data_IF_447191655761
#
_entry.id   IF_447191655761
#
_cell.length_a   1.000
_cell.length_b   1.000
_cell.length_c   1.000
_cell.angle_alpha   90.00
_cell.angle_beta   90.00
_cell.angle_gamma   90.00
#
_symmetry.space_group_name_H-M   'P 1'
#
loop_
_entity.id
_entity.type
_entity.pdbx_description
1 polymer ?
#
# COMPACT_ATOMS: atom_id res chain seq x y z
N UNK A 1 -5.62 -2.92 0.02
CA UNK A 1 -6.27 -2.47 -1.15
C UNK A 1 -7.45 -3.42 -1.71
N UNK A 2 -6.65 -4.44 -1.76
CA UNK A 2 -7.86 -5.52 -2.59
C UNK A 2 -9.12 -5.58 -2.36
N UNK A 3 -9.11 -5.71 -0.48
CA UNK A 3 -10.74 -5.67 -0.77
C UNK A 3 -11.46 -4.43 -0.62
N UNK A 4 -11.04 -3.29 -0.74
CA UNK A 4 -11.53 -2.16 -0.68
C UNK A 4 -11.80 -1.88 -2.42
N UNK A 5 -10.98 -2.70 -3.16
CA UNK A 5 -11.84 -2.63 -4.43
C UNK A 5 -12.90 -3.22 -5.11
N UNK A 6 -13.19 -4.13 -3.97
CA UNK A 6 -14.08 -5.05 -3.99
C UNK A 6 -15.84 -4.78 -3.32
N UNK A 7 -15.72 -3.17 -3.03
CA UNK A 7 -16.62 -2.92 -2.35
C UNK A 7 -17.05 -3.29 -0.71
N UNK A 8 -15.79 -4.19 -0.27
CA UNK A 8 -15.55 -4.46 1.21
C UNK A 8 -14.86 -3.52 2.09
N UNK A 9 -15.88 -2.79 2.81
CA UNK A 9 -15.29 -2.13 4.10
C UNK A 9 -14.78 -2.79 4.95
N UNK A 10 -14.99 -3.60 5.55
CA UNK A 10 -15.16 -4.81 7.08
C UNK A 10 -14.19 -5.27 6.61
N UNK A 11 -12.74 -5.63 7.09
CA UNK A 11 -12.20 -6.74 7.28
C UNK A 11 -12.34 -7.70 8.41
N UNK A 12 -12.76 -9.03 8.33
CA UNK A 12 -12.92 -9.45 9.50
C UNK A 12 -11.27 -10.13 10.27
N UNK A 13 -10.65 -10.58 9.08
CA UNK A 13 -9.34 -10.97 10.08
C UNK A 13 -7.52 -10.29 8.82
N UNK A 14 -6.59 -10.12 9.74
CA UNK A 14 -5.45 -10.00 8.86
C UNK A 14 -4.37 -11.19 9.47
N UNK A 15 -3.87 -11.49 8.41
CA UNK A 15 -2.34 -12.59 8.38
C UNK A 15 -1.97 -11.53 7.97
N UNK A 16 -0.24 -11.85 8.78
CA UNK A 16 1.04 -10.88 8.24
C UNK A 16 2.00 -11.78 7.97
N UNK A 17 2.52 -11.98 6.72
CA UNK A 17 3.74 -12.32 5.92
C UNK A 17 4.59 -11.32 5.82
N UNK A 18 6.02 -11.89 6.57
CA UNK A 18 7.19 -11.12 6.62
C UNK A 18 8.65 -11.77 6.72
N UNK A 19 9.15 -11.63 5.21
CA UNK A 19 10.51 -12.58 4.93
C UNK A 19 11.67 -11.33 5.44
N UNK A 20 12.44 -12.07 6.12
CA UNK A 20 13.50 -11.39 7.00
C UNK A 20 15.00 -11.87 6.07
N UNK A 21 15.38 -10.21 5.60
CA UNK A 21 17.04 -10.78 5.17
C UNK A 21 17.82 -11.25 5.65
N UNK A 22 18.11 -12.35 5.06
CA UNK A 22 18.96 -13.38 5.75
C UNK A 22 20.52 -12.31 6.12
N UNK A 23 20.96 -11.37 5.24
CA UNK A 23 22.45 -10.55 5.48
C UNK A 23 22.08 -9.57 6.60
N UNK A 24 20.96 -9.43 7.33
CA UNK A 24 20.81 -8.58 8.31
C UNK A 24 21.03 -8.78 9.23
N UNK A 25 22.02 -8.14 9.76
CA UNK A 25 22.58 -8.27 11.62
C UNK A 25 21.30 -8.39 12.72
N UNK A 26 21.74 -9.27 13.78
CA UNK A 26 20.95 -9.78 15.10
C UNK A 26 20.26 -7.88 15.57
N UNK A 27 21.29 -7.02 15.67
CA UNK A 27 20.29 -5.80 16.17
C UNK A 27 19.66 -5.27 14.92
N UNK A 28 20.02 -5.23 13.58
CA UNK A 28 19.39 -4.71 12.51
C UNK A 28 18.16 -5.24 12.64
N UNK A 29 18.17 -6.21 12.11
CA UNK A 29 16.70 -7.49 12.49
C UNK A 29 15.83 -7.25 13.13
N UNK A 30 16.18 -6.94 14.97
CA UNK A 30 15.27 -6.73 15.52
C UNK A 30 14.38 -5.51 15.68
N UNK A 31 15.36 -4.25 15.37
CA UNK A 31 14.72 -3.20 15.23
C UNK A 31 13.96 -2.88 14.10
N UNK A 32 14.52 -3.46 12.78
CA UNK A 32 13.41 -3.40 11.61
C UNK A 32 11.82 -4.41 11.24
N UNK A 33 12.41 -5.83 12.03
CA UNK A 33 11.20 -6.29 12.12
C UNK A 33 10.28 -5.70 13.21
N UNK A 34 10.51 -5.04 14.46
CA UNK A 34 9.88 -4.56 15.66
C UNK A 34 9.01 -3.81 14.62
N UNK A 35 9.76 -2.97 14.06
CA UNK A 35 9.30 -1.03 13.27
C UNK A 35 7.96 -1.77 12.30
N UNK A 36 8.47 -3.26 11.56
CA UNK A 36 7.60 -3.20 10.92
C UNK A 36 6.15 -4.19 11.95
N UNK A 37 6.71 -4.86 12.09
CA UNK A 37 5.32 -5.63 13.21
C UNK A 37 4.61 -4.37 13.70
N UNK A 38 4.91 -3.47 14.07
CA UNK A 38 4.03 -1.72 14.95
C UNK A 38 3.74 -1.63 13.61
N UNK A 39 3.99 -1.23 12.15
CA UNK A 39 3.37 -0.06 11.36
C UNK A 39 2.46 -1.00 10.76
N UNK A 40 2.77 -2.41 10.40
CA UNK A 40 1.27 -3.34 9.88
C UNK A 40 0.55 -3.12 10.77
N UNK A 41 0.55 -3.53 11.96
CA UNK A 41 -0.46 -3.56 13.42
C UNK A 41 -0.97 -2.19 13.45
N UNK A 42 -0.34 -0.96 13.09
CA UNK A 42 -1.06 0.12 13.14
C UNK A 42 -2.22 0.89 12.35
N UNK A 43 -1.40 -0.41 10.79
CA UNK A 43 -2.60 0.07 9.44
C UNK A 43 -3.63 -0.90 9.59
N UNK A 44 -2.95 -2.09 10.53
CA UNK A 44 -4.50 -2.83 10.78
C UNK A 44 -5.74 -2.42 11.78
N UNK A 45 -5.28 -1.63 12.83
CA UNK A 45 -6.23 -0.89 13.72
C UNK A 45 -6.98 0.29 12.98
N UNK A 46 -5.99 0.50 11.85
CA UNK A 46 -7.20 1.82 11.37
C UNK A 46 -8.08 1.61 10.50
N UNK A 47 -7.76 0.31 9.81
CA UNK A 47 -8.87 -0.97 9.15
C UNK A 47 -9.47 -1.29 10.05
N UNK A 48 -9.73 -0.62 11.32
CA UNK A 48 -11.25 -1.41 12.16
C UNK A 48 -10.77 -2.79 12.33
N UNK A 49 -9.56 -3.59 12.54
CA UNK A 49 -9.29 -4.89 12.43
C UNK A 49 -8.19 -5.25 13.12
N UNK A 50 -7.98 -6.41 13.13
CA UNK A 50 -6.57 -6.97 14.03
C UNK A 50 -5.76 -8.26 13.22
N UNK A 51 -4.35 -8.24 13.49
CA UNK A 51 -3.97 -9.04 12.62
C UNK A 51 -3.04 -10.11 13.88
N UNK A 52 -4.25 -11.53 13.63
CA UNK A 52 -4.27 -12.53 14.33
C UNK A 52 -3.62 -13.80 13.90
N UNK A 53 -2.57 -13.67 13.04
CA UNK A 53 -1.67 -14.61 12.88
C UNK A 53 -0.68 -14.28 12.06
N UNK A 54 0.17 -15.20 11.08
CA UNK A 54 1.04 -14.61 10.26
C UNK A 54 2.08 -16.23 10.27
N UNK A 55 3.10 -15.16 9.50
CA UNK A 55 4.33 -16.25 8.97
C UNK A 55 5.54 -15.66 8.63
N UNK A 56 7.05 -15.57 9.78
CA UNK A 56 8.14 -15.17 9.33
C UNK A 56 8.73 -16.42 8.79
N UNK A 57 9.42 -15.81 7.63
CA UNK A 57 11.14 -16.96 7.36
C UNK A 57 11.93 -15.86 7.29
N UNK A 58 13.13 -16.65 7.11
CA UNK A 58 14.28 -16.39 6.16
C UNK A 58 14.12 -16.10 5.24
N UNK A 59 14.73 -15.01 4.19
CA UNK A 59 14.57 -15.29 3.24
C UNK A 59 15.42 -14.26 2.41
N UNK A 60 16.40 -14.42 1.25
CA UNK A 60 17.29 -13.13 0.45
C UNK A 60 16.80 -11.61 0.68
N UNK A 61 15.50 -11.80 0.66
CA UNK A 61 14.94 -10.46 0.35
C UNK A 61 14.09 -9.94 1.84
N UNK A 62 13.98 -8.83 1.86
CA UNK A 62 13.11 -7.66 3.04
C UNK A 62 11.47 -8.00 2.19
N UNK A 63 10.75 -8.70 2.79
CA UNK A 63 9.47 -8.71 2.59
C UNK A 63 8.41 -8.69 3.17
N UNK A 64 7.41 -7.74 2.82
CA UNK A 64 6.65 -7.10 3.47
C UNK A 64 5.15 -7.52 2.91
N UNK A 65 4.31 -8.40 3.87
CA UNK A 65 2.77 -8.95 2.94
C UNK A 65 1.88 -9.21 4.19
N UNK A 66 0.91 -9.61 3.46
CA UNK A 66 -0.10 -10.09 4.25
C UNK A 66 -1.21 -10.85 3.81
N UNK A 67 -2.45 -11.11 4.60
CA UNK A 67 -3.99 -11.69 3.60
C UNK A 67 -4.42 -11.03 4.39
N UNK A 68 -5.89 -10.23 3.68
CA UNK A 68 -7.14 -9.55 4.64
C UNK A 68 -8.09 -10.61 4.02
N UNK A 69 -9.02 -10.69 4.75
CA UNK A 69 -10.08 -11.74 4.51
C UNK A 69 -11.45 -11.19 5.26
N UNK A 70 -12.69 -11.00 4.59
CA UNK A 70 -14.17 -11.06 5.18
C UNK A 70 -14.85 -11.72 4.50
N UNK A 71 -16.03 -11.79 5.58
CA UNK A 71 -17.00 -12.59 5.21
C UNK A 71 -18.33 -11.98 4.89
N UNK A 72 -18.91 -11.33 3.39
CA UNK A 72 -19.61 -10.70 3.10
C UNK A 72 -21.23 -11.21 2.11
N UNK A 73 -21.46 -10.83 2.41
CA UNK A 73 -23.19 -10.93 1.31
C UNK A 73 -22.43 -10.70 0.16
N UNK A 74 -23.51 -11.54 -0.99
CA UNK A 74 -23.03 -11.44 -2.38
C UNK A 74 -23.30 -10.14 -3.01
N UNK A 75 -24.32 -9.14 -1.98
CA UNK A 75 -25.00 -7.92 -2.29
C UNK A 75 -24.20 -6.86 -1.94
N UNK A 76 -23.09 -7.05 -1.06
CA UNK A 76 -22.33 -6.72 -0.50
C UNK A 76 -20.90 -6.41 -1.48
N UNK A 77 -20.85 -7.14 -2.29
CA UNK A 77 -19.67 -7.37 -3.33
C UNK A 77 -19.94 -6.35 -4.29
N UNK A 78 -19.19 -5.38 -4.81
CA UNK A 78 -19.16 -5.10 -6.19
C UNK A 78 -18.47 -5.87 -7.27
N UNK A 79 -18.88 -6.39 -7.99
CA UNK A 79 -18.51 -6.96 -9.14
C UNK A 79 -17.53 -5.85 -10.15
N UNK A 80 -16.01 -6.26 -10.65
CA UNK A 80 -14.99 -5.66 -11.17
C UNK A 80 -15.39 -5.45 -12.85
N UNK A 81 -16.42 -6.25 -13.47
CA UNK A 81 -16.22 -6.79 -14.39
C UNK A 81 -17.70 -5.85 -15.15
N UNK A 82 -18.33 -4.74 -14.60
CA UNK A 82 -19.42 -3.94 -14.85
C UNK A 82 -19.21 -3.19 -15.59
N UNK A 83 -18.15 -2.91 -16.01
CA UNK A 83 -18.00 -1.22 -17.03
C UNK A 83 -18.78 -1.15 -18.22
N UNK A 84 -19.14 -0.29 -18.60
CA UNK A 84 -20.08 -0.02 -19.57
C UNK A 84 -19.59 1.33 -20.64
N UNK A 85 -19.65 1.26 -22.12
CA UNK A 85 -19.38 2.65 -22.59
C UNK A 85 -20.36 3.87 -21.97
N UNK A 86 -19.58 5.25 -21.59
CA UNK A 86 -19.65 5.85 -20.85
C UNK A 86 -19.81 6.37 -19.60
N UNK A 87 -19.01 5.07 -18.73
CA UNK A 87 -18.71 4.84 -17.60
C UNK A 87 -17.69 6.27 -17.73
N UNK A 88 -17.00 6.78 -16.14
CA UNK A 88 -16.05 7.50 -15.84
C UNK A 88 -14.80 6.63 -15.16
N UNK A 89 -13.60 7.21 -15.67
CA UNK A 89 -12.45 6.33 -14.51
C UNK A 89 -12.27 7.58 -13.53
N UNK A 90 -12.23 6.68 -12.00
CA UNK A 90 -11.90 7.70 -11.27
C UNK A 90 -10.63 7.21 -10.63
N UNK A 91 -9.68 7.95 -9.83
CA UNK A 91 -8.31 7.66 -9.29
C UNK A 91 -8.30 8.52 -8.19
N UNK A 92 -8.23 7.20 -6.88
CA UNK A 92 -8.34 8.22 -5.74
C UNK A 92 -6.88 8.75 -5.13
N UNK A 93 -5.34 7.86 -5.70
CA UNK A 93 -4.55 8.47 -5.57
C UNK A 93 -3.36 9.08 -6.63
N UNK A 94 -2.69 9.86 -6.36
CA UNK A 94 -1.60 10.24 -7.83
C UNK A 94 -1.09 8.94 -8.26
N UNK A 95 -0.68 9.04 -9.27
CA UNK A 95 0.47 8.33 -9.64
C UNK A 95 1.81 8.50 -9.80
N UNK A 96 2.75 7.63 -9.62
CA UNK A 96 4.21 8.33 -9.85
C UNK A 96 5.03 7.46 -8.68
N UNK A 97 4.56 6.63 -7.80
CA UNK A 97 4.92 6.27 -6.60
C UNK A 97 6.49 5.96 -6.54
N UNK A 98 6.84 4.89 -7.57
CA UNK A 98 7.95 4.06 -8.10
C UNK A 98 8.94 5.51 -8.24
N UNK A 99 8.57 6.08 -9.45
CA UNK A 99 9.88 7.03 -9.49
C UNK A 99 10.22 7.87 -8.32
N UNK A 100 9.67 8.21 -7.73
CA UNK A 100 9.22 9.47 -6.69
C UNK A 100 10.40 8.44 -5.40
N UNK A 101 10.39 7.03 -5.02
CA UNK A 101 11.22 6.16 -4.75
C UNK A 101 12.38 5.48 -5.27
N UNK A 102 12.10 5.35 -6.13
CA UNK A 102 13.62 5.05 -6.69
C UNK A 102 14.34 6.90 -7.40
N UNK A 103 14.04 8.03 -7.20
CA UNK A 103 14.96 9.02 -7.25
C UNK A 103 15.39 9.60 -5.84
N UNK A 104 14.60 9.74 -4.87
CA UNK A 104 15.21 8.79 -3.53
C UNK A 104 16.08 8.36 -3.17
N UNK A 105 16.10 6.61 -3.65
CA UNK A 105 16.58 5.81 -3.18
C UNK A 105 18.38 6.40 -4.20
N UNK A 106 18.27 7.01 -5.12
CA UNK A 106 19.71 7.83 -5.78
C UNK A 106 20.12 8.76 -5.24
N UNK A 107 19.51 9.48 -3.92
CA UNK A 107 19.88 10.81 -3.39
C UNK A 107 20.55 10.12 -2.52
N UNK A 108 20.38 8.93 -2.02
CA UNK A 108 20.91 8.59 -0.38
C UNK A 108 21.95 7.93 -0.95
N UNK A 109 22.00 7.00 -2.20
CA UNK A 109 23.07 6.38 -2.57
C UNK A 109 24.21 6.98 -3.61
N UNK A 110 23.54 8.63 -3.83
CA UNK A 110 24.75 9.15 -4.23
C UNK A 110 25.76 8.45 -6.10
N UNK A 111 24.64 7.90 -6.86
CA UNK A 111 24.64 6.99 -7.70
C UNK A 111 25.24 7.62 -8.85
N UNK A 112 25.44 9.11 -9.24
CA UNK A 112 25.13 10.41 -9.76
C UNK A 112 24.23 10.88 -10.85
N UNK A 113 23.11 9.70 -10.65
CA UNK A 113 22.06 10.28 -11.40
C UNK A 113 21.38 11.42 -11.30
N UNK A 114 21.07 11.60 -9.89
CA UNK A 114 20.19 13.02 -9.86
C UNK A 114 20.99 14.27 -10.29
N UNK A 115 22.54 14.07 -10.22
CA UNK A 115 23.02 15.30 -10.61
C UNK A 115 23.59 15.20 -12.22
N UNK A 116 23.40 13.70 -12.97
CA UNK A 116 23.46 13.66 -14.23
C UNK A 116 22.09 14.10 -14.99
N UNK A 117 20.78 13.78 -14.49
CA UNK A 117 19.20 14.31 -15.29
C UNK A 117 19.42 15.74 -14.63
N UNK A 118 19.96 16.45 -14.00
CA UNK A 118 19.42 18.27 -13.22
C UNK A 118 18.69 18.06 -12.57
N UNK A 119 18.22 16.94 -11.70
CA UNK A 119 17.45 17.21 -10.72
C UNK A 119 17.59 17.50 -8.76
N UNK A 120 16.31 18.62 -9.02
CA UNK A 120 16.12 19.05 -7.55
C UNK A 120 15.78 18.23 -6.51
N UNK A 121 16.71 18.32 -5.73
CA UNK A 121 16.87 17.55 -4.46
C UNK A 121 15.78 17.48 -3.44
N UNK A 122 15.51 19.09 -3.35
CA UNK A 122 13.96 19.15 -2.63
C UNK A 122 12.55 19.04 -2.92
N UNK A 123 12.83 19.07 -4.46
CA UNK A 123 11.58 17.83 -4.97
C UNK A 123 11.44 16.50 -4.83
N UNK A 124 12.86 16.05 -5.25
CA UNK A 124 12.77 14.89 -4.89
C UNK A 124 12.44 14.12 -3.30
N UNK A 125 13.27 14.95 -2.56
CA UNK A 125 12.34 14.67 -0.59
C UNK A 125 11.11 14.54 -0.26
N UNK A 126 10.42 16.06 -1.16
CA UNK A 126 8.81 16.34 -1.20
C UNK A 126 8.17 15.31 -1.45
N UNK A 127 8.21 14.79 -3.35
CA UNK A 127 7.94 14.11 -3.76
C UNK A 127 7.78 12.58 -2.85
N UNK A 128 8.69 12.01 -2.36
CA UNK A 128 8.94 10.89 -1.28
C UNK A 128 8.09 10.98 -0.15
N UNK A 129 8.08 12.17 0.43
CA UNK A 129 7.36 12.37 1.52
C UNK A 129 5.55 12.08 1.43
N UNK A 130 5.11 13.03 -0.11
CA UNK A 130 4.02 12.44 -0.16
C UNK A 130 3.70 11.60 -0.48
N UNK A 131 4.39 10.66 -1.40
CA UNK A 131 4.23 9.51 -1.60
C UNK A 131 3.99 8.39 -0.81
N UNK A 132 5.17 8.21 0.77
CA UNK A 132 5.09 7.76 1.22
C UNK A 132 3.70 8.44 2.19
N UNK A 133 2.88 9.02 2.59
CA UNK A 133 1.57 9.60 3.16
C UNK A 133 0.56 8.97 1.96
N UNK A 134 0.66 8.83 0.90
CA UNK A 134 -0.45 8.18 -0.47
C UNK A 134 -0.07 6.72 -0.27
N UNK A 135 0.71 5.77 -0.09
CA UNK A 135 0.77 4.67 0.14
C UNK A 135 0.15 4.28 1.79
N UNK A 136 0.30 4.74 2.43
CA UNK A 136 0.34 4.34 3.73
C UNK A 136 -0.94 4.89 3.96
N UNK A 137 -2.08 5.84 3.45
CA UNK A 137 -3.47 6.13 3.29
C UNK A 137 -4.26 4.62 2.76
N UNK A 138 -5.30 4.30 3.83
CA UNK A 138 -6.31 3.14 3.10
C UNK A 138 -7.26 3.61 2.82
N UNK A 139 -7.69 3.03 1.27
CA UNK A 139 -8.71 3.09 0.36
C UNK A 139 -10.06 3.21 1.20
N UNK A 140 -10.13 2.59 2.26
CA UNK A 140 -11.75 2.53 3.10
C UNK A 140 -12.64 3.64 2.46
N UNK A 141 -12.01 4.78 3.02
CA UNK A 141 -12.67 6.27 2.82
C UNK A 141 -13.32 6.66 1.36
N UNK A 142 -12.65 6.50 0.18
CA UNK A 142 -12.94 6.70 -1.03
C UNK A 142 -14.44 5.60 -1.39
N UNK A 143 -14.39 4.31 -0.13
CA UNK A 143 -15.54 3.33 -0.99
C UNK A 143 -16.86 4.06 -0.40
N UNK A 144 -16.72 5.02 0.65
CA UNK A 144 -17.52 5.47 1.07
C UNK A 144 -18.46 6.50 0.31
N UNK A 145 -17.48 7.17 -0.17
CA UNK A 145 -17.79 8.24 -1.27
C UNK A 145 -18.81 7.53 -2.84
N UNK A 146 -17.61 6.34 -3.46
CA UNK A 146 -18.23 5.82 -4.43
C UNK A 146 -19.38 5.26 -4.54
N UNK A 147 -20.41 4.86 -3.09
CA UNK A 147 -21.60 4.29 -3.30
C UNK A 147 -22.83 5.21 -3.02
N UNK A 148 -21.78 6.62 -3.29
CA UNK A 148 -23.07 7.82 -3.60
C UNK A 148 -23.45 7.89 -5.17
N UNK A 149 -22.48 7.44 -6.09
CA UNK A 149 -22.80 7.90 -7.39
C UNK A 149 -22.36 6.32 -8.47
N UNK A 150 -23.78 5.86 -8.89
CA UNK A 150 -23.81 4.94 -9.49
C UNK A 150 -23.28 4.24 -10.69
N UNK A 151 -22.29 5.56 -11.27
CA UNK A 151 -21.62 5.42 -12.74
C UNK A 151 -20.44 5.90 -12.44
N UNK A 152 -19.37 5.60 -11.74
CA UNK A 152 -18.22 5.78 -11.12
C UNK A 152 -17.49 4.72 -11.16
N UNK A 153 -16.71 4.03 -11.68
CA UNK A 153 -15.58 3.13 -11.98
C UNK A 153 -14.19 3.13 -10.57
N UNK A 154 -14.19 2.68 -9.53
CA UNK A 154 -12.86 3.27 -8.76
C UNK A 154 -11.65 2.59 -9.25
N UNK A 155 -10.40 2.72 -9.24
CA UNK A 155 -8.90 2.19 -9.41
C UNK A 155 -8.38 2.53 -8.39
N UNK A 156 -8.47 1.53 -7.37
CA UNK A 156 -7.28 1.66 -6.67
C UNK A 156 -5.73 1.28 -7.09
N UNK A 157 -4.86 2.06 -6.60
CA UNK A 157 -3.44 2.49 -7.27
C UNK A 157 -2.86 1.87 -6.18
N UNK A 158 -2.87 1.10 -6.08
CA UNK A 158 -1.80 0.30 -4.75
C UNK A 158 -0.49 -0.74 -5.26
N UNK A 159 -0.27 -0.41 -6.56
CA UNK A 159 0.85 -1.40 -7.11
C UNK A 159 0.88 -1.04 -8.55
N UNK A 160 1.53 0.33 -8.60
CA UNK A 160 2.51 0.82 -9.57
C UNK A 160 3.76 1.64 -8.98
#
# INVERSE_FOLDING_TARGET
>A
SDLYAMGIVNCDNMLMLLGVAVDLSEKERDIIVSMFIKGFKDAADSAETKVRGGQTVRCPWLLLGGVASSVAADEEIIRVDQAKPGDVLVLTKPIGGQVAVNSYEWLKKKNGRVEELGLDEGKIVRAFQQVTEQMTRLNRYALSSSLATSSCHLIPLDIL
#
